data_IF_425044415355
#
_entry.id   IF_425044415355
#
_cell.length_a   1.000
_cell.length_b   1.000
_cell.length_c   1.000
_cell.angle_alpha   90.00
_cell.angle_beta   90.00
_cell.angle_gamma   90.00
#
_symmetry.space_group_name_H-M   'P 1'
#
loop_
_entity.id
_entity.type
_entity.pdbx_description
1 polymer ?
#
# COMPACT_ATOMS: atom_id res chain seq x y z
N UNK A 1 -20.60 0.76 6.23
CA UNK A 1 -19.69 0.71 6.39
C UNK A 1 -18.17 -0.37 5.54
N UNK A 2 -17.85 -0.33 4.79
CA UNK A 2 -16.80 -1.32 4.22
C UNK A 2 -16.41 -2.08 5.08
N UNK A 3 -16.65 -3.42 5.10
CA UNK A 3 -15.61 -4.39 6.11
C UNK A 3 -14.41 -4.39 5.84
N UNK A 4 -13.73 -3.89 4.62
CA UNK A 4 -12.55 -3.88 3.98
C UNK A 4 -11.45 -3.17 4.85
N UNK A 5 -10.15 -3.26 4.62
CA UNK A 5 -9.22 -2.60 5.26
C UNK A 5 -8.44 -2.47 5.13
N UNK A 6 -8.16 -0.70 4.75
CA UNK A 6 -7.04 -0.32 3.92
C UNK A 6 -5.63 -0.27 5.26
N UNK A 7 -4.18 -0.50 4.65
CA UNK A 7 -3.44 -0.36 5.38
C UNK A 7 -2.38 0.11 4.73
N UNK A 8 -1.58 0.84 4.90
CA UNK A 8 -0.29 2.10 4.37
C UNK A 8 0.77 1.09 4.93
N UNK A 9 2.15 0.62 4.41
CA UNK A 9 3.29 0.64 4.56
C UNK A 9 4.30 1.75 4.50
N UNK A 10 4.44 2.45 4.84
CA UNK A 10 5.42 3.71 4.78
C UNK A 10 6.51 3.69 6.35
N UNK A 11 7.65 4.27 5.53
CA UNK A 11 8.59 5.11 6.16
C UNK A 11 9.68 5.83 5.18
N UNK A 12 10.41 6.61 5.42
CA UNK A 12 11.33 7.66 4.82
C UNK A 12 12.61 6.89 4.98
N UNK A 13 12.65 5.93 5.32
CA UNK A 13 14.24 5.54 5.30
C UNK A 13 13.44 4.11 4.28
N UNK A 14 14.93 4.45 3.37
CA UNK A 14 15.04 3.17 2.57
C UNK A 14 15.33 1.69 3.33
N UNK A 15 14.99 0.54 2.89
CA UNK A 15 15.55 -0.64 2.83
C UNK A 15 15.16 -1.27 4.15
N UNK A 16 13.86 -0.73 4.96
CA UNK A 16 13.54 -0.63 6.49
C UNK A 16 12.48 -1.96 6.02
N UNK A 17 12.43 -2.75 5.15
CA UNK A 17 11.58 -3.74 5.36
C UNK A 17 9.92 -3.46 4.62
N UNK A 18 9.75 -2.61 3.87
CA UNK A 18 8.03 -1.99 3.52
C UNK A 18 7.95 -3.13 2.62
N UNK A 19 8.13 -3.29 1.66
CA UNK A 19 8.04 -4.21 0.79
C UNK A 19 8.15 -5.78 0.95
N UNK A 20 8.72 -6.23 1.83
CA UNK A 20 8.81 -7.30 2.35
C UNK A 20 7.68 -7.53 3.73
N UNK A 21 7.69 -6.21 4.20
CA UNK A 21 6.32 -6.73 5.17
C UNK A 21 4.97 -6.61 4.49
N UNK A 22 4.88 -6.14 3.39
CA UNK A 22 3.42 -5.98 2.71
C UNK A 22 3.38 -7.50 1.63
N UNK A 23 4.56 -7.86 1.40
CA UNK A 23 4.25 -9.37 0.57
C UNK A 23 4.15 -10.80 1.52
N UNK A 24 4.55 -10.31 2.78
CA UNK A 24 4.36 -11.13 3.99
C UNK A 24 2.94 -11.27 4.28
N UNK A 25 2.45 -9.88 4.22
CA UNK A 25 1.29 -9.67 5.04
C UNK A 25 0.43 -10.32 4.18
N UNK A 26 0.38 -9.74 2.95
CA UNK A 26 -0.62 -10.13 2.23
C UNK A 26 -0.43 -11.62 1.77
N UNK A 27 0.14 -12.47 1.79
CA UNK A 27 0.82 -14.02 1.76
C UNK A 27 0.17 -14.13 2.90
N UNK A 28 0.05 -13.81 4.13
CA UNK A 28 -0.27 -14.72 5.45
C UNK A 28 -1.77 -14.30 5.62
N UNK A 29 -2.23 -13.33 5.18
CA UNK A 29 -3.75 -13.04 5.00
C UNK A 29 -4.43 -13.61 4.34
N UNK A 30 -3.63 -13.88 3.17
CA UNK A 30 -4.75 -14.90 2.12
C UNK A 30 -4.57 -16.57 2.43
N UNK A 31 -3.45 -16.80 2.85
CA UNK A 31 -3.34 -18.33 3.69
C UNK A 31 -4.70 -18.38 4.54
N UNK A 32 -4.54 -17.52 5.45
CA UNK A 32 -5.96 -17.06 6.62
C UNK A 32 -7.14 -17.17 5.56
N UNK A 33 -7.61 -17.44 4.41
CA UNK A 33 -8.98 -17.04 3.60
C UNK A 33 -9.42 -16.14 3.74
N UNK A 34 -8.54 -14.63 3.42
CA UNK A 34 -8.85 -13.64 3.39
C UNK A 34 -8.61 -13.02 1.86
N UNK A 35 -9.58 -12.16 1.67
CA UNK A 35 -9.55 -11.69 0.01
C UNK A 35 -8.40 -10.41 -0.05
N UNK A 36 -7.17 -10.55 -0.58
CA UNK A 36 -6.20 -9.30 -0.07
C UNK A 36 -6.17 -8.37 -1.35
N UNK A 37 -5.88 -7.44 -1.85
CA UNK A 37 -5.40 -7.17 -2.26
C UNK A 37 -3.99 -6.48 -2.38
N UNK A 38 -3.05 -6.33 -3.12
CA UNK A 38 -1.31 -5.40 -2.79
C UNK A 38 -1.26 -4.54 -3.76
N UNK A 39 -0.81 -3.24 -3.27
CA UNK A 39 -0.82 -2.48 -4.13
C UNK A 39 0.73 -2.05 -4.02
N UNK A 40 1.33 -1.44 -5.15
CA UNK A 40 2.75 -1.32 -5.38
C UNK A 40 2.58 0.36 -5.59
N UNK A 41 3.29 1.18 -4.47
CA UNK A 41 2.66 3.00 -4.69
C UNK A 41 4.46 3.58 -4.90
N UNK A 42 5.15 2.35 -5.06
CA UNK A 42 6.53 2.96 -5.43
C UNK A 42 6.53 3.05 -7.28
N UNK A 43 7.24 4.30 -7.68
CA UNK A 43 7.51 4.01 -8.56
C UNK A 43 9.33 3.32 -8.99
N UNK A 44 9.86 3.09 -8.33
CA UNK A 44 10.85 1.85 -8.45
C UNK A 44 10.07 0.34 -8.44
N UNK A 45 9.07 0.40 -8.84
CA UNK A 45 8.28 -0.87 -8.89
C UNK A 45 9.02 -2.60 -7.77
N UNK A 46 9.93 -2.01 -7.00
CA UNK A 46 10.45 -2.91 -6.25
C UNK A 46 9.48 -4.45 -5.90
N UNK A 47 8.17 -3.75 -5.11
CA UNK A 47 7.59 -5.02 -4.73
C UNK A 47 6.72 -6.18 -6.19
N UNK A 48 6.65 -4.99 -7.32
CA UNK A 48 6.30 -5.27 -8.23
C UNK A 48 6.86 -6.65 -8.87
N UNK A 49 8.09 -6.24 -8.94
CA UNK A 49 9.85 -7.29 -8.99
C UNK A 49 9.43 -8.62 -7.98
N UNK A 50 9.30 -8.21 -7.09
CA UNK A 50 9.48 -9.18 -6.03
C UNK A 50 8.54 -10.40 -6.40
N UNK A 51 7.01 -9.65 -6.87
CA UNK A 51 5.78 -10.70 -7.21
C UNK A 51 6.08 -10.98 -8.53
N UNK A 52 7.05 -11.59 -9.19
CA UNK A 52 7.55 -12.01 -10.23
C UNK A 52 7.54 -11.40 -11.41
N UNK A 53 7.34 -9.92 -11.44
CA UNK A 53 6.98 -8.88 -12.38
C UNK A 53 7.83 -8.19 -13.22
N UNK A 54 9.47 -8.62 -13.82
CA UNK A 54 10.72 -8.60 -13.94
C UNK A 54 10.70 -7.16 -14.54
N UNK A 55 9.61 -7.06 -15.58
CA UNK A 55 9.92 -5.42 -16.48
C UNK A 55 8.81 -4.52 -16.12
N UNK A 56 8.05 -3.96 -15.45
CA UNK A 56 6.62 -3.30 -14.85
C UNK A 56 6.48 -2.57 -15.82
N UNK A 57 7.38 -1.80 -16.47
CA UNK A 57 7.14 -0.84 -17.70
C UNK A 57 6.16 -1.52 -19.10
N UNK A 58 6.34 -2.64 -18.97
CA UNK A 58 5.62 -3.78 -19.89
C UNK A 58 4.23 -4.05 -19.86
N UNK A 59 3.71 -4.01 -18.64
CA UNK A 59 2.37 -4.41 -18.04
C UNK A 59 1.35 -3.27 -18.41
N UNK A 60 0.27 -4.01 -19.07
CA UNK A 60 -0.78 -2.96 -19.77
C UNK A 60 -1.61 -2.52 -18.28
N UNK A 61 -1.78 -2.72 -17.09
CA UNK A 61 -2.59 -1.90 -16.13
C UNK A 61 -1.67 -2.06 -14.72
N UNK A 62 -1.31 -0.71 -14.66
CA UNK A 62 -0.39 -0.72 -13.04
C UNK A 62 -1.41 0.44 -12.32
N UNK A 63 -0.79 1.01 -11.12
CA UNK A 63 -1.19 2.20 -10.09
C UNK A 63 -1.32 3.56 -11.23
N UNK A 64 -0.82 3.90 -12.06
CA UNK A 64 -0.41 4.67 -12.77
C UNK A 64 -1.87 5.28 -13.84
N UNK A 65 -2.16 3.84 -14.51
CA UNK A 65 -3.49 3.69 -14.83
C UNK A 65 -5.01 3.95 -14.46
N UNK A 66 -5.00 3.27 -13.47
CA UNK A 66 -6.31 3.09 -12.34
C UNK A 66 -6.24 4.84 -11.69
N UNK A 67 -4.91 5.78 -11.61
CA UNK A 67 -5.44 7.07 -10.89
C UNK A 67 -5.73 7.87 -11.94
N UNK A 68 -5.23 7.44 -12.90
CA UNK A 68 -5.59 8.22 -14.58
C UNK A 68 -6.84 8.27 -14.86
N UNK A 69 -7.26 6.84 -14.62
CA UNK A 69 -9.09 6.92 -15.07
C UNK A 69 -9.64 7.84 -14.35
N UNK A 70 -9.27 7.99 -12.39
CA UNK A 70 -10.47 8.19 -11.63
C UNK A 70 -10.17 10.21 -12.17
N UNK A 71 -8.54 10.74 -12.35
CA UNK A 71 -8.17 12.25 -12.48
C UNK A 71 -9.54 12.45 -13.99
N UNK A 72 -9.82 11.37 -14.66
CA UNK A 72 -10.22 11.77 -16.02
C UNK A 72 -11.59 11.45 -15.88
N UNK A 73 -12.44 10.79 -15.13
CA UNK A 73 -13.83 10.82 -14.85
C UNK A 73 -14.17 9.64 -15.67
N UNK A 74 -12.96 8.68 -15.52
CA UNK A 74 -13.02 7.08 -16.70
C UNK A 74 -13.70 6.08 -15.89
N UNK A 75 -14.60 5.70 -16.00
CA UNK A 75 -15.12 4.44 -15.20
C UNK A 75 -13.95 3.39 -15.61
N UNK A 76 -13.55 2.79 -14.76
CA UNK A 76 -12.04 1.80 -14.34
C UNK A 76 -13.30 0.50 -14.74
N UNK A 77 -13.35 0.15 -16.72
CA UNK A 77 -13.92 -0.75 -16.90
C UNK A 77 -12.75 -2.42 -16.78
N UNK A 78 -11.02 -2.46 -16.18
CA UNK A 78 -10.74 -2.92 -15.75
C UNK A 78 -10.34 -3.61 -14.79
N UNK A 79 -11.56 -3.88 -14.18
CA UNK A 79 -11.21 -4.96 -13.03
C UNK A 79 -10.32 -6.16 -12.98
N UNK A 80 -11.08 -7.32 -14.14
CA UNK A 80 -10.84 -7.99 -14.92
C UNK A 80 -8.97 -8.15 -14.86
N UNK A 81 -8.51 -7.03 -14.82
CA UNK A 81 -6.72 -7.14 -15.29
C UNK A 81 -6.17 -7.03 -14.46
N UNK A 82 -6.95 -6.89 -12.62
CA UNK A 82 -6.15 -6.86 -11.42
C UNK A 82 -5.13 -8.28 -11.39
N UNK A 83 -4.06 -8.23 -11.25
CA UNK A 83 -2.98 -9.66 -11.44
C UNK A 83 -2.93 -10.47 -10.13
N UNK A 84 -3.40 -11.78 -10.38
CA UNK A 84 -3.13 -12.65 -9.44
C UNK A 84 -1.78 -13.17 -9.15
N UNK A 85 -1.63 -13.48 -7.93
CA UNK A 85 -0.39 -13.88 -7.46
C UNK A 85 -0.23 -15.58 -7.06
N UNK A 86 0.47 -16.18 -7.10
CA UNK A 86 0.62 -17.64 -6.85
C UNK A 86 0.13 -18.10 -5.14
N UNK A 87 0.56 -16.37 -4.34
CA UNK A 87 0.52 -16.83 -3.00
C UNK A 87 -0.99 -16.35 -2.72
N UNK A 88 -2.06 -16.55 -3.88
CA UNK A 88 -3.26 -16.53 -3.22
C UNK A 88 -4.09 -14.83 -2.83
N UNK A 89 -3.07 -13.96 -3.60
CA UNK A 89 -3.49 -12.87 -3.11
C UNK A 89 -3.77 -12.11 -4.40
N UNK A 90 -4.69 -10.84 -4.75
CA UNK A 90 -4.59 -10.16 -5.74
C UNK A 90 -3.35 -8.61 -5.73
N UNK A 91 -2.91 -8.62 -7.10
CA UNK A 91 -1.85 -7.24 -7.07
C UNK A 91 -1.86 -6.07 -8.16
N UNK A 92 -2.19 -4.87 -7.60
CA UNK A 92 -1.70 -3.69 -8.99
C UNK A 92 -0.14 -3.50 -8.82
N UNK A 93 0.39 -3.52 -9.93
CA UNK A 93 1.67 -3.25 -10.32
C UNK A 93 2.05 -1.73 -10.04
N UNK A 94 3.35 -0.98 -9.53
CA UNK A 94 3.36 0.06 -9.69
C UNK A 94 5.08 0.06 -10.77
N UNK A 95 5.01 1.42 -11.54
CA UNK A 95 5.56 1.59 -12.23
C UNK A 95 6.81 2.87 -12.02
N UNK A 96 7.74 2.93 -12.94
CA UNK A 96 8.65 4.27 -13.21
C UNK A 96 7.14 5.77 -13.65
N UNK A 97 6.08 5.38 -14.38
CA UNK A 97 5.07 6.33 -14.52
C UNK A 97 4.22 6.85 -13.36
N UNK A 98 4.57 6.04 -12.45
CA UNK A 98 4.04 7.23 -11.56
C UNK A 98 4.74 8.59 -10.51
N UNK A 99 6.21 8.48 -11.12
CA UNK A 99 6.60 9.68 -11.19
C UNK A 99 6.08 10.74 -12.44
N UNK A 100 5.96 10.70 -13.22
CA UNK A 100 5.13 11.35 -13.81
C UNK A 100 3.78 11.61 -13.70
N UNK A 101 2.82 10.85 -12.86
CA UNK A 101 1.61 11.04 -12.34
C UNK A 101 1.66 11.58 -11.28
N UNK A 102 2.81 11.75 -9.92
CA UNK A 102 3.22 12.39 -9.24
C UNK A 102 3.49 13.78 -9.19
N UNK A 103 3.84 14.04 -10.66
CA UNK A 103 3.97 15.37 -10.99
C UNK A 103 3.12 16.33 -11.41
N UNK A 104 2.15 15.43 -12.57
CA UNK A 104 0.63 15.76 -12.72
C UNK A 104 -0.41 16.03 -12.00
N UNK A 105 -0.22 15.78 -10.73
CA UNK A 105 -1.48 15.41 -9.53
C UNK A 105 -0.88 17.10 -9.03
N UNK A 106 0.22 17.74 -8.91
CA UNK A 106 -0.28 19.40 -8.64
C UNK A 106 -1.22 20.00 -9.67
N UNK A 107 -1.06 19.61 -10.25
CA UNK A 107 -2.42 20.45 -11.09
C UNK A 107 -3.77 19.84 -11.16
N UNK A 108 -4.03 18.91 -10.55
CA UNK A 108 -5.35 17.90 -9.83
C UNK A 108 -6.13 18.76 -9.08
N UNK A 109 -6.79 18.75 -9.01
CA UNK A 109 -8.06 19.49 -7.83
C UNK A 109 -8.26 18.04 -7.07
N UNK A 110 -8.16 18.57 -5.50
CA UNK A 110 -8.27 16.92 -4.89
C UNK A 110 -7.78 15.88 -4.89
N UNK A 111 -6.28 16.07 -5.26
CA UNK A 111 -5.34 15.40 -5.63
C UNK A 111 -4.63 14.47 -4.87
N UNK A 112 -5.14 14.77 -3.60
CA UNK A 112 -5.11 14.03 -2.21
C UNK A 112 -5.26 13.08 -2.16
N UNK A 113 -6.69 12.64 -2.99
CA UNK A 113 -8.16 11.71 -2.42
C UNK A 113 -7.86 11.26 -3.92
N UNK A 114 -7.36 10.94 -4.82
CA UNK A 114 -7.45 10.10 -6.30
C UNK A 114 -7.47 8.84 -5.53
N UNK A 115 -6.11 8.12 -4.88
CA UNK A 115 -6.12 6.60 -5.00
C UNK A 115 -7.27 6.45 -3.73
N UNK A 116 -8.15 7.00 -3.05
CA UNK A 116 -8.88 6.99 -2.40
C UNK A 116 -10.33 6.41 -3.31
N UNK A 117 -10.54 7.80 -4.16
CA UNK A 117 -11.64 7.18 -4.97
C UNK A 117 -11.42 6.02 -5.71
N UNK A 118 -10.32 5.63 -6.37
CA UNK A 118 -10.43 4.30 -7.19
C UNK A 118 -9.83 3.03 -5.68
N UNK A 119 -10.24 3.36 -4.67
CA UNK A 119 -10.26 2.57 -3.74
C UNK A 119 -11.43 2.16 -3.26
N UNK A 120 -12.11 2.72 -3.40
CA UNK A 120 -13.82 2.81 -2.86
C UNK A 120 -14.23 2.09 -3.61
N UNK A 121 -13.98 2.01 -5.01
CA UNK A 121 -14.52 0.85 -6.21
C UNK A 121 -14.52 -0.70 -5.69
N UNK A 122 -13.06 -0.26 -5.42
CA UNK A 122 -12.72 -2.00 -5.15
C UNK A 122 -13.06 -2.33 -3.31
N UNK A 123 -13.18 -1.77 -2.88
CA UNK A 123 -13.67 -2.40 -1.35
C UNK A 123 -14.37 -3.29 -0.97
N UNK A 124 -15.63 -3.47 -2.02
CA UNK A 124 -16.09 -4.75 -1.72
C UNK A 124 -15.77 -5.84 -1.86
N UNK A 125 -14.61 -5.89 -2.93
CA UNK A 125 -14.40 -6.62 -3.17
C UNK A 125 -13.43 -7.73 -2.34
N UNK A 126 -12.75 -7.15 -2.00
CA UNK A 126 -11.74 -7.27 -0.52
C UNK A 126 -11.72 -6.76 0.53
N UNK A 127 -11.18 -7.77 1.78
CA UNK A 127 -11.34 -7.83 3.02
C UNK A 127 -9.91 -6.70 3.27
N UNK A 128 -9.01 -7.18 2.85
CA UNK A 128 -7.71 -5.79 2.91
C UNK A 128 -7.20 -5.63 1.84
N UNK A 129 -6.55 -4.28 1.88
CA UNK A 129 -5.70 -3.40 0.77
C UNK A 129 -4.48 -3.18 1.31
N UNK A 130 -3.43 -3.27 0.72
CA UNK A 130 -2.24 -3.33 1.41
C UNK A 130 -1.44 -2.11 0.24
N UNK A 131 -0.55 -1.73 0.98
CA UNK A 131 -0.35 -0.19 -0.02
C UNK A 131 0.84 -0.02 0.43
N UNK A 132 2.15 -0.82 -0.22
CA UNK A 132 3.63 -0.45 -0.32
C UNK A 132 3.63 0.84 -0.54
N UNK A 133 4.05 1.77 0.11
CA UNK A 133 5.02 3.03 -0.06
C UNK A 133 5.94 3.52 0.09
N UNK A 134 6.49 4.50 -1.28
CA UNK A 134 8.05 4.55 -1.17
C UNK A 134 8.65 5.42 -0.02
N UNK A 135 9.87 5.35 -0.05
CA UNK A 135 10.71 6.11 0.68
C UNK A 135 10.40 7.75 0.69
N UNK A 136 9.38 8.28 1.17
CA UNK A 136 9.10 10.10 0.65
C UNK A 136 8.21 10.31 1.10
N UNK A 137 7.94 11.45 1.13
CA UNK A 137 6.85 12.16 2.15
C UNK A 137 5.98 13.07 0.72
N UNK A 138 5.97 12.52 -1.00
CA UNK A 138 5.43 13.23 -1.70
C UNK A 138 3.87 12.63 -1.58
N UNK A 139 3.35 13.27 -2.78
CA UNK A 139 1.89 13.40 -3.32
C UNK A 139 1.39 11.41 -3.28
N UNK A 140 2.21 10.77 -3.61
CA UNK A 140 2.03 9.15 -3.71
C UNK A 140 1.80 8.95 -2.19
N UNK A 141 2.62 8.81 -1.39
CA UNK A 141 2.04 8.80 -0.21
C UNK A 141 1.28 9.78 0.85
N UNK A 142 1.00 11.05 0.44
CA UNK A 142 -0.43 11.67 1.06
C UNK A 142 -1.51 10.93 0.51
N UNK A 143 -1.38 10.31 -1.09
CA UNK A 143 -2.93 10.02 -1.27
C UNK A 143 -2.57 8.57 -0.75
N UNK A 144 -1.89 7.69 -0.46
CA UNK A 144 -2.07 6.68 0.10
C UNK A 144 -2.79 6.39 2.11
N UNK A 145 -1.69 7.28 2.40
CA UNK A 145 -2.41 7.84 3.88
C UNK A 145 -3.75 8.31 4.09
N UNK A 146 -3.77 9.14 2.91
CA UNK A 146 -5.67 9.78 3.11
C UNK A 146 -6.65 8.25 2.83
N UNK A 147 -6.41 7.46 1.42
CA UNK A 147 -7.06 6.59 1.50
C UNK A 147 -7.26 5.59 2.55
N UNK A 148 -6.05 5.48 3.51
CA UNK A 148 -6.20 3.93 4.63
C UNK A 148 -6.67 4.53 5.41
N UNK A 149 -7.05 3.62 6.31
CA UNK A 149 -7.50 3.39 7.74
C UNK A 149 -6.17 3.39 8.30
N UNK A 150 -5.48 2.48 8.06
CA UNK A 150 -3.89 2.02 8.85
C UNK A 150 -2.82 2.26 8.39
N UNK A 151 -1.94 2.77 9.48
CA UNK A 151 -0.85 3.23 9.10
C UNK A 151 0.36 2.28 9.11
N UNK A 152 1.18 1.48 9.17
CA UNK A 152 2.15 0.57 10.09
C UNK A 152 3.56 1.51 9.56
N UNK A 153 4.51 1.22 10.20
CA UNK A 153 6.01 2.28 10.27
C UNK A 153 6.67 0.94 10.55
N UNK A 154 7.79 0.31 9.81
CA UNK A 154 8.05 -0.66 9.85
C UNK A 154 9.43 -0.16 10.45
N UNK A 155 10.10 -0.74 11.64
CA UNK A 155 11.18 0.62 12.23
C UNK A 155 12.30 -0.93 12.35
N UNK A 156 13.46 0.05 12.22
CA UNK A 156 14.79 -0.74 12.06
C UNK A 156 15.13 -0.42 13.72
N UNK A 157 15.76 -1.83 14.73
CA UNK A 157 15.92 -1.57 15.83
C UNK A 157 17.45 -0.58 15.77
N UNK A 158 17.85 0.87 15.49
CA UNK A 158 18.18 1.65 15.26
C UNK A 158 18.89 2.94 15.67
N UNK A 159 19.72 3.44 16.71
CA UNK A 159 19.77 4.59 17.30
C UNK A 159 18.83 5.95 16.51
N UNK A 160 19.23 5.95 15.39
CA UNK A 160 18.49 6.73 14.57
C UNK A 160 17.25 7.02 13.85
N UNK A 161 16.57 5.69 14.04
CA UNK A 161 15.58 5.91 13.56
C UNK A 161 14.50 6.46 14.52
N UNK A 162 14.86 6.92 15.47
CA UNK A 162 13.61 7.90 16.02
C UNK A 162 13.73 9.34 15.08
N UNK A 163 14.62 9.82 14.89
CA UNK A 163 14.67 10.90 14.35
C UNK A 163 14.35 11.18 13.06
N UNK A 164 14.24 9.90 11.87
CA UNK A 164 13.49 10.16 10.92
C UNK A 164 12.28 9.74 10.74
N UNK A 165 11.55 9.25 12.19
CA UNK A 165 10.30 8.66 12.00
C UNK A 165 9.91 10.18 12.66
N UNK A 166 10.04 11.06 13.03
CA UNK A 166 9.04 12.46 13.41
C UNK A 166 8.50 13.52 12.51
N UNK A 167 9.72 13.39 11.31
CA UNK A 167 8.58 13.93 10.27
C UNK A 167 7.42 13.09 9.14
N UNK A 168 7.69 11.88 9.49
CA UNK A 168 6.72 11.04 8.83
C UNK A 168 5.17 11.14 10.01
N UNK A 169 5.64 11.17 10.73
CA UNK A 169 4.71 11.16 12.00
C UNK A 169 4.25 12.55 12.06
N UNK A 170 4.74 13.82 12.04
CA UNK A 170 3.97 14.84 11.43
C UNK A 170 3.14 14.95 9.99
N UNK A 171 3.88 14.58 9.33
CA UNK A 171 2.98 14.23 8.03
C UNK A 171 1.48 13.20 8.30
N UNK A 172 1.66 12.49 8.88
CA UNK A 172 0.72 11.60 9.20
C UNK A 172 -0.45 11.98 9.89
N UNK A 173 -0.03 13.00 10.87
CA UNK A 173 -1.24 13.68 11.84
C UNK A 173 -1.67 14.57 11.02
N UNK A 174 -0.88 15.88 10.29
CA UNK A 174 -1.20 16.40 9.30
C UNK A 174 -2.34 15.90 8.03
N UNK A 175 -2.23 14.41 7.80
CA UNK A 175 -3.13 14.09 6.59
C UNK A 175 -4.50 13.39 7.63
N UNK A 176 -3.87 12.85 8.87
CA UNK A 176 -5.45 12.98 9.88
C UNK A 176 -6.12 14.15 9.90
N UNK A 177 -5.38 15.38 10.36
CA UNK A 177 -6.51 16.53 10.94
C UNK A 177 -7.16 16.92 9.44
N UNK A 178 -6.43 17.04 8.37
CA UNK A 178 -6.61 17.73 7.31
C UNK A 178 -7.79 16.76 6.23
N UNK A 179 -7.56 15.75 6.16
CA UNK A 179 -7.45 14.49 4.77
C UNK A 179 -8.03 13.72 5.32
N UNK A 180 -8.17 12.47 6.54
CA UNK A 180 -8.82 11.62 6.57
C UNK A 180 -8.22 11.52 8.21
N UNK A 181 -9.44 11.72 8.92
CA UNK A 181 -9.53 12.07 10.53
C UNK A 181 -9.76 10.37 11.22
N UNK A 182 -10.04 9.57 10.36
CA UNK A 182 -10.13 8.06 10.73
C UNK A 182 -8.51 7.15 10.87
N UNK A 183 -7.54 7.89 9.87
CA UNK A 183 -6.12 7.51 10.17
C UNK A 183 -5.60 6.67 11.24
N UNK A 184 -5.49 5.62 11.58
CA UNK A 184 -5.19 5.40 12.89
C UNK A 184 -3.30 4.51 12.53
N UNK A 185 -2.67 5.36 13.34
CA UNK A 185 -0.92 5.49 13.02
C UNK A 185 -0.85 3.87 14.78
N UNK A 186 -0.60 2.41 13.45
CA UNK A 186 -0.33 1.83 14.62
C UNK A 186 1.13 1.30 15.08
N UNK A 187 1.36 1.72 16.11
CA UNK A 187 3.00 1.18 16.64
C UNK A 187 3.00 0.15 17.01
N UNK A 188 2.89 -1.04 16.15
CA UNK A 188 3.50 -2.12 16.01
C UNK A 188 4.94 -2.37 16.62
N UNK A 189 5.68 -2.85 17.18
CA UNK A 189 6.91 -2.94 17.54
C UNK A 189 7.16 -4.10 16.69
N UNK A 190 7.93 -4.26 15.42
CA UNK A 190 7.97 -5.02 14.26
C UNK A 190 8.40 -6.66 15.10
N UNK A 191 8.23 -6.72 15.82
CA UNK A 191 8.50 -7.93 16.84
C UNK A 191 7.50 -8.41 17.11
N UNK A 192 6.27 -7.56 17.28
CA UNK A 192 4.80 -8.32 17.74
C UNK A 192 4.00 -8.55 16.38
N UNK A 193 4.11 -7.82 15.37
CA UNK A 193 3.71 -7.85 14.09
C UNK A 193 4.14 -9.01 13.37
N UNK A 194 5.82 -9.35 13.46
CA UNK A 194 6.54 -10.49 13.05
C UNK A 194 5.63 -11.91 14.09
N UNK A 195 5.53 -11.87 15.08
CA UNK A 195 5.30 -12.81 15.95
C UNK A 195 3.45 -13.07 15.61
N UNK A 196 2.52 -12.25 15.57
CA UNK A 196 1.52 -12.48 15.11
C UNK A 196 1.48 -12.96 13.53
N UNK A 197 2.12 -12.56 13.06
CA UNK A 197 2.64 -13.24 11.02
C UNK A 197 3.01 -14.84 11.36
N UNK A 198 3.95 -15.05 12.49
CA UNK A 198 4.82 -15.83 12.31
C UNK A 198 4.07 -17.12 13.44
N UNK A 199 3.24 -16.59 13.95
CA UNK A 199 2.08 -17.49 14.65
C UNK A 199 1.02 -17.91 13.78
N UNK A 200 0.88 -17.26 12.93
CA UNK A 200 -0.31 -17.20 12.13
C UNK A 200 0.09 -18.34 10.34
N UNK A 201 1.55 -17.93 10.31
CA UNK A 201 1.86 -18.83 9.43
C UNK A 201 2.38 -20.14 10.14
N UNK A 202 2.52 -20.20 11.52
CA UNK A 202 2.76 -21.18 12.01
C UNK A 202 2.10 -22.43 12.62
N UNK A 203 0.70 -21.78 12.89
CA UNK A 203 -0.88 -22.47 12.95
C UNK A 203 -1.20 -23.37 11.23
N UNK A 204 -0.87 -22.27 10.43
CA UNK A 204 -0.94 -23.19 9.17
C UNK A 204 -0.07 -24.63 8.62
N UNK A 205 0.83 -24.11 9.26
CA UNK A 205 1.68 -25.19 8.95
C UNK A 205 1.74 -26.72 9.65
N UNK A 206 1.13 -26.68 10.53
CA UNK A 206 0.68 -27.50 11.73
C UNK A 206 -0.45 -28.13 11.53
N UNK A 207 -1.53 -27.36 10.99
CA UNK A 207 -2.99 -28.03 11.03
C UNK A 207 -3.32 -28.22 9.50
N UNK A 208 -2.04 -28.80 8.33
CA UNK A 208 -2.10 -29.54 7.01
C UNK A 208 -1.13 -30.55 7.00
#
# INVERSE_FOLDING_TARGET
MSKCKVIAIANQKGGVGKSTTVFNLGAGLAANGHKVLVIDVDPQGDLTKMLGKRQPHELDLTLTNCMFDVINGIESENRDEILKHHEGFDFIPGNKTLSALEVNLVNVMSRETVLRGYLDELKDNYDYILLDCRPSLGMLVINALTASDYVVIPVQADYLAAEDMTELISTVNQVKRQLNPILILTQLPFRDLIKKLLNTLYLTMVNN
#
